data_IF_343153190426
#
_entry.id   IF_343153190426
#
_cell.length_a   1.000
_cell.length_b   1.000
_cell.length_c   1.000
_cell.angle_alpha   90.00
_cell.angle_beta   90.00
_cell.angle_gamma   90.00
#
_symmetry.space_group_name_H-M   'P 1'
#
loop_
_entity.id
_entity.type
_entity.pdbx_description
1 polymer ?
#
# COMPACT_ATOMS: atom_id res chain seq x y z
N UNK A 1 28.86 -14.94 -10.73
CA UNK A 1 27.86 -15.31 -11.63
C UNK A 1 26.85 -14.64 -11.46
N UNK A 2 26.64 -13.70 -12.16
CA UNK A 2 24.60 -13.09 -12.24
C UNK A 2 23.61 -13.94 -12.38
N UNK A 3 23.03 -14.62 -11.81
CA UNK A 3 21.66 -15.48 -12.41
C UNK A 3 21.11 -14.27 -13.04
N UNK A 4 21.11 -14.08 -14.50
CA UNK A 4 19.91 -13.30 -15.39
C UNK A 4 18.75 -13.22 -15.13
N UNK A 5 18.63 -12.01 -14.91
CA UNK A 5 16.80 -11.69 -14.25
C UNK A 5 16.35 -11.64 -15.72
N UNK A 6 15.69 -12.75 -16.26
CA UNK A 6 15.13 -12.58 -17.05
C UNK A 6 14.02 -11.58 -17.11
N UNK A 7 13.74 -10.20 -17.53
CA UNK A 7 12.92 -9.12 -17.69
C UNK A 7 11.76 -10.42 -18.47
N UNK A 8 10.63 -10.64 -17.86
CA UNK A 8 9.37 -11.26 -18.41
C UNK A 8 9.10 -9.90 -19.21
N UNK A 9 8.78 -9.83 -20.33
CA UNK A 9 8.85 -8.91 -21.84
C UNK A 9 7.13 -8.54 -21.56
N UNK A 10 6.49 -9.38 -20.68
CA UNK A 10 5.13 -9.16 -21.49
C UNK A 10 4.50 -8.45 -19.59
N UNK A 11 5.61 -8.63 -18.92
CA UNK A 11 5.44 -8.19 -17.55
C UNK A 11 5.63 -6.12 -17.51
N UNK A 12 6.74 -6.65 -18.43
CA UNK A 12 7.16 -5.21 -18.73
C UNK A 12 5.88 -4.38 -19.27
N UNK A 13 6.13 -5.28 -20.76
CA UNK A 13 4.71 -4.02 -21.39
C UNK A 13 3.51 -4.05 -20.74
N UNK A 14 3.06 -5.08 -19.98
CA UNK A 14 1.81 -4.81 -19.24
C UNK A 14 1.89 -3.48 -18.27
N UNK A 15 3.52 -3.59 -17.34
CA UNK A 15 3.94 -2.76 -16.13
C UNK A 15 3.64 -1.05 -17.20
N UNK A 16 4.23 -1.24 -18.51
CA UNK A 16 4.20 0.20 -18.70
C UNK A 16 2.59 0.80 -19.60
N UNK A 17 2.19 0.12 -19.73
CA UNK A 17 0.23 0.06 -19.93
C UNK A 17 -0.63 0.57 -18.42
N UNK A 18 -0.17 0.11 -17.37
CA UNK A 18 -0.75 0.30 -16.21
C UNK A 18 -0.14 2.34 -15.68
N UNK A 19 1.68 2.14 -15.63
CA UNK A 19 1.90 3.75 -15.55
C UNK A 19 1.55 4.69 -15.97
N UNK A 20 1.26 4.41 -17.72
CA UNK A 20 1.07 4.85 -18.73
C UNK A 20 -0.58 5.76 -18.11
N UNK A 21 -1.12 4.93 -17.20
CA UNK A 21 -2.24 5.38 -16.19
C UNK A 21 -2.04 6.33 -14.86
N UNK A 22 -1.04 6.44 -14.62
CA UNK A 22 -0.83 7.24 -13.61
C UNK A 22 -0.60 8.73 -13.85
N UNK A 23 -0.66 9.26 -15.45
CA UNK A 23 -0.98 10.38 -15.41
C UNK A 23 0.71 11.19 -15.30
N UNK A 24 1.79 10.93 -14.71
CA UNK A 24 2.87 11.11 -14.10
C UNK A 24 3.19 11.50 -13.04
N UNK A 25 1.83 11.33 -12.22
CA UNK A 25 2.10 11.71 -10.72
C UNK A 25 2.87 10.50 -10.52
N UNK A 26 3.89 11.19 -9.71
CA UNK A 26 5.23 10.19 -8.61
C UNK A 26 4.02 9.04 -7.43
N UNK A 27 2.90 9.32 -6.74
CA UNK A 27 2.39 8.95 -6.19
C UNK A 27 1.77 7.75 -6.60
N UNK A 28 1.14 8.08 -7.53
CA UNK A 28 0.24 7.29 -8.25
C UNK A 28 0.77 5.87 -8.64
N UNK A 29 2.24 6.14 -9.28
CA UNK A 29 3.35 5.65 -10.09
C UNK A 29 4.13 4.59 -8.81
N UNK A 30 4.63 5.40 -7.61
CA UNK A 30 4.78 4.25 -6.10
C UNK A 30 4.17 3.34 -5.52
N UNK A 31 2.76 3.80 -5.45
CA UNK A 31 1.24 3.20 -4.97
C UNK A 31 1.61 1.56 -5.81
N UNK A 32 1.65 2.21 -7.30
CA UNK A 32 1.06 0.81 -8.23
C UNK A 32 2.06 -0.27 -8.10
N UNK A 33 3.24 0.48 -7.94
CA UNK A 33 4.95 0.17 -7.68
C UNK A 33 4.79 -1.07 -6.66
N UNK A 34 4.17 -0.32 -5.56
CA UNK A 34 4.19 -1.14 -4.08
C UNK A 34 3.02 -2.09 -4.10
N UNK A 35 2.06 -2.17 -4.75
CA UNK A 35 1.13 -3.06 -5.57
C UNK A 35 1.80 -4.26 -6.18
N UNK A 36 2.18 -3.84 -7.14
CA UNK A 36 2.77 -5.08 -8.02
C UNK A 36 4.22 -5.86 -7.84
N UNK A 37 4.90 -5.28 -6.63
CA UNK A 37 5.74 -5.46 -5.75
C UNK A 37 5.55 -6.69 -5.30
N UNK A 38 3.96 -6.86 -4.85
CA UNK A 38 3.16 -7.96 -3.55
C UNK A 38 3.05 -9.60 -5.03
N UNK A 39 2.70 -9.07 -6.56
CA UNK A 39 2.42 -10.05 -7.28
C UNK A 39 3.69 -10.44 -8.04
N UNK A 40 4.08 -11.88 -8.15
CA UNK A 40 5.14 -12.61 -8.73
C UNK A 40 5.25 -13.02 -10.25
N UNK A 41 3.30 -13.26 -10.12
CA UNK A 41 2.93 -14.24 -11.39
C UNK A 41 2.16 -12.96 -12.78
N UNK A 42 2.35 -13.12 -14.12
CA UNK A 42 1.50 -12.37 -15.03
C UNK A 42 0.16 -12.17 -14.57
N UNK A 43 -0.73 -13.64 -14.65
CA UNK A 43 -2.05 -13.37 -14.38
C UNK A 43 -2.58 -12.47 -13.03
N UNK A 44 -1.49 -12.46 -12.63
CA UNK A 44 -1.79 -11.21 -10.88
C UNK A 44 -1.80 -9.83 -11.85
N UNK A 45 -0.63 -9.80 -12.49
CA UNK A 45 -0.71 -8.29 -13.06
C UNK A 45 -1.65 -8.25 -13.94
N UNK A 46 -2.31 -9.00 -14.94
CA UNK A 46 -3.44 -8.82 -15.51
C UNK A 46 -4.45 -8.42 -15.03
N UNK A 47 -4.66 -9.54 -13.31
CA UNK A 47 -5.97 -8.99 -12.53
C UNK A 47 -5.98 -7.21 -12.21
N UNK A 48 -4.94 -6.64 -11.56
CA UNK A 48 -4.19 -5.66 -11.44
C UNK A 48 -4.90 -4.64 -12.30
N UNK A 49 -4.23 -4.99 -13.83
CA UNK A 49 -4.82 -4.43 -14.76
C UNK A 49 -5.77 -3.47 -15.17
N UNK A 50 -6.93 -5.09 -14.80
CA UNK A 50 -8.55 -4.77 -15.08
C UNK A 50 -9.12 -3.92 -14.42
N UNK A 51 -8.58 -5.01 -12.95
CA UNK A 51 -9.07 -3.72 -11.70
C UNK A 51 -8.74 -2.25 -12.13
N UNK A 52 -7.69 -1.62 -12.78
CA UNK A 52 -7.29 -0.03 -12.95
C UNK A 52 -8.50 0.75 -13.97
N UNK A 53 -8.76 -0.43 -15.11
CA UNK A 53 -9.53 -0.41 -16.34
C UNK A 53 -11.10 0.01 -15.05
N UNK A 54 -11.43 -0.88 -14.95
CA UNK A 54 -12.41 -0.59 -13.79
C UNK A 54 -12.95 0.49 -13.58
N UNK A 55 -12.11 0.82 -12.55
CA UNK A 55 -12.22 1.82 -11.65
C UNK A 55 -12.16 3.40 -12.38
N UNK A 56 -11.59 3.28 -13.84
CA UNK A 56 -11.55 4.28 -14.61
C UNK A 56 -12.69 4.63 -15.57
N UNK A 57 -13.70 3.36 -15.57
CA UNK A 57 -14.77 3.16 -16.20
C UNK A 57 -15.76 3.78 -15.40
N UNK A 58 -15.83 3.68 -14.26
CA UNK A 58 -16.79 4.42 -13.03
C UNK A 58 -16.03 5.76 -12.65
N UNK A 59 -14.89 6.46 -12.86
CA UNK A 59 -14.85 7.88 -12.39
C UNK A 59 -15.25 8.37 -13.91
N UNK A 60 -15.14 8.16 -14.78
CA UNK A 60 -15.53 8.97 -15.98
C UNK A 60 -16.83 9.88 -16.18
N UNK A 61 -17.78 10.07 -14.74
CA UNK A 61 -18.31 10.86 -14.35
C UNK A 61 -17.46 12.20 -13.94
N UNK A 62 -16.21 12.53 -13.31
CA UNK A 62 -15.85 13.44 -12.95
C UNK A 62 -14.48 13.94 -13.57
N UNK A 63 -14.26 14.90 -13.63
CA UNK A 63 -12.85 15.67 -14.36
C UNK A 63 -12.12 14.45 -15.38
N UNK A 64 -11.19 14.65 -16.06
CA UNK A 64 -10.55 13.67 -16.66
C UNK A 64 -9.15 13.50 -16.11
N UNK A 65 -8.68 14.33 -15.24
CA UNK A 65 -6.91 14.63 -14.72
C UNK A 65 -7.34 14.05 -13.08
N UNK A 66 -8.18 14.30 -12.59
CA UNK A 66 -8.13 13.60 -11.26
C UNK A 66 -8.97 12.45 -10.83
N UNK A 67 -9.29 11.75 -11.96
CA UNK A 67 -10.18 10.76 -11.87
C UNK A 67 -9.31 9.25 -11.57
N UNK A 68 -8.38 9.31 -12.57
CA UNK A 68 -7.03 8.17 -12.36
C UNK A 68 -6.56 8.02 -11.22
N UNK A 69 -6.42 9.16 -10.16
CA UNK A 69 -5.18 9.45 -8.94
C UNK A 69 -6.29 8.78 -7.85
N UNK A 70 -7.09 8.96 -8.09
CA UNK A 70 -8.51 8.66 -7.24
C UNK A 70 -9.01 6.93 -7.24
N UNK A 71 -9.03 6.54 -8.32
CA UNK A 71 -9.18 5.24 -8.68
C UNK A 71 -8.15 4.35 -8.43
N UNK A 72 -6.58 4.61 -8.46
CA UNK A 72 -5.55 3.97 -8.13
C UNK A 72 -5.25 3.81 -6.56
N UNK A 73 -5.57 5.29 -5.64
CA UNK A 73 -5.99 5.10 -4.88
C UNK A 73 -7.06 4.21 -4.05
N UNK A 74 -7.82 4.18 -4.74
CA UNK A 74 -9.09 3.35 -4.31
C UNK A 74 -8.64 2.25 -4.38
N UNK A 75 -7.58 1.56 -5.32
CA UNK A 75 -7.18 0.54 -6.11
C UNK A 75 -6.56 -0.63 -4.35
N UNK A 76 -5.68 0.35 -3.89
CA UNK A 76 -4.69 0.10 -3.41
C UNK A 76 -5.07 -0.30 -1.85
N UNK A 77 -6.48 0.56 -1.66
CA UNK A 77 -7.43 0.10 -0.03
C UNK A 77 -8.37 -0.97 -0.67
N UNK A 78 -8.54 -1.37 -1.76
CA UNK A 78 -9.70 -2.75 -2.78
C UNK A 78 -8.50 -4.21 -2.06
N UNK A 79 -7.44 -4.25 -2.81
CA UNK A 79 -6.07 -4.81 -2.78
C UNK A 79 -5.23 -4.83 -1.15
N UNK A 80 -5.88 -4.44 -0.65
CA UNK A 80 -5.97 -4.42 1.19
C UNK A 80 -6.03 -5.57 1.59
N UNK A 81 -5.30 -6.75 2.13
CA UNK A 81 -5.81 -7.77 2.62
C UNK A 81 -7.09 -7.24 4.20
N UNK A 82 -8.15 -8.37 3.95
CA UNK A 82 -9.30 -7.58 5.25
C UNK A 82 -8.82 -7.60 6.80
N UNK A 83 -7.73 -8.20 7.01
CA UNK A 83 -6.92 -7.96 8.35
C UNK A 83 -6.41 -6.55 8.31
N UNK A 84 -5.96 -5.91 7.17
CA UNK A 84 -5.00 -4.68 7.32
C UNK A 84 -6.19 -3.36 7.17
N UNK A 85 -7.32 -3.90 6.64
CA UNK A 85 -8.16 -2.72 6.48
C UNK A 85 -8.61 -1.83 7.53
N UNK A 86 -9.09 -1.97 8.58
CA UNK A 86 -9.08 -1.78 9.80
C UNK A 86 -8.00 -0.69 10.30
N UNK A 87 -6.73 -1.33 10.39
CA UNK A 87 -5.41 -0.66 10.69
C UNK A 87 -5.34 0.83 9.97
N UNK A 88 -5.36 0.43 8.53
CA UNK A 88 -5.76 1.69 7.69
C UNK A 88 -6.60 2.47 8.02
N UNK A 89 -7.96 2.17 8.01
CA UNK A 89 -8.82 3.15 8.64
C UNK A 89 -8.51 3.81 9.56
N UNK A 90 -8.15 3.34 10.92
CA UNK A 90 -7.97 3.75 12.19
C UNK A 90 -7.07 5.11 11.73
N UNK A 91 -6.07 5.23 10.67
CA UNK A 91 -5.12 6.46 10.54
C UNK A 91 -5.92 7.82 9.88
N UNK A 92 -7.04 7.47 9.46
CA UNK A 92 -7.94 8.47 9.45
C UNK A 92 -7.99 9.64 10.79
N UNK A 93 -7.69 8.85 11.77
CA UNK A 93 -8.33 9.28 12.82
C UNK A 93 -7.07 10.56 13.33
N UNK A 94 -5.78 10.44 12.41
CA UNK A 94 -4.64 11.48 13.33
C UNK A 94 -5.33 12.26 11.70
N UNK A 95 -4.91 13.51 12.06
CA UNK A 95 -4.35 14.33 11.15
C UNK A 95 -3.67 14.39 10.14
N UNK A 96 -3.87 14.77 8.63
CA UNK A 96 -2.95 14.69 8.09
C UNK A 96 -1.43 15.07 7.87
N UNK A 97 -0.73 14.80 7.53
CA UNK A 97 0.96 15.07 7.81
C UNK A 97 1.36 15.31 9.61
N UNK A 98 0.80 14.77 10.25
CA UNK A 98 1.26 14.37 11.74
C UNK A 98 1.67 13.59 11.66
N UNK A 99 3.34 13.24 12.24
CA UNK A 99 3.82 12.24 12.64
C UNK A 99 3.28 11.26 13.87
N UNK A 100 3.56 9.63 13.31
CA UNK A 100 2.55 9.06 14.85
C UNK A 100 3.74 8.18 15.15
N UNK A 101 4.20 8.24 16.42
CA UNK A 101 4.63 7.00 16.79
C UNK A 101 4.42 5.91 16.76
N UNK A 102 5.07 4.84 16.07
CA UNK A 102 5.48 3.65 15.49
C UNK A 102 4.82 2.88 16.92
N UNK A 103 5.44 2.90 18.31
CA UNK A 103 5.06 1.95 19.29
C UNK A 103 3.51 2.84 19.74
N UNK A 104 3.12 3.70 19.87
CA UNK A 104 1.94 4.11 20.30
C UNK A 104 0.73 3.55 19.30
N UNK A 105 1.00 3.70 18.01
CA UNK A 105 -0.06 3.15 16.96
C UNK A 105 -0.12 1.37 17.18
N UNK A 106 1.33 0.66 16.94
CA UNK A 106 0.83 -0.69 17.86
C UNK A 106 0.27 -1.00 18.80
N UNK A 107 0.13 -0.19 19.67
CA UNK A 107 -0.70 -0.64 21.06
C UNK A 107 -1.94 0.00 20.57
N UNK A 108 -2.20 1.14 20.43
CA UNK A 108 -3.62 1.21 20.01
C UNK A 108 -4.30 0.34 19.25
N UNK A 109 -3.48 -0.45 18.25
CA UNK A 109 -4.44 -1.36 16.89
C UNK A 109 -4.22 -2.71 18.37
N UNK A 110 -3.51 -2.90 18.85
CA UNK A 110 -3.73 -3.84 19.58
C UNK A 110 -4.85 -3.80 20.95
N UNK A 111 -5.00 -2.64 21.26
CA UNK A 111 -5.76 -2.18 22.21
C UNK A 111 -7.43 -2.11 21.45
N UNK A 112 -7.56 -1.76 20.81
CA UNK A 112 -8.38 -1.49 19.77
C UNK A 112 -9.46 -2.98 18.97
N UNK A 113 -8.64 -4.14 19.43
CA UNK A 113 -8.80 -5.51 18.28
C UNK A 113 -8.93 -5.12 16.92
N UNK A 114 -7.82 -4.44 16.36
CA UNK A 114 -7.78 -4.33 15.09
C UNK A 114 -7.05 -5.03 14.72
N UNK A 115 -5.94 -6.32 15.24
CA UNK A 115 -5.31 -6.83 15.09
C UNK A 115 -5.66 -8.56 15.41
N UNK A 116 -5.91 -9.26 14.35
CA UNK A 116 -6.30 -10.86 15.00
C UNK A 116 -5.10 -11.59 15.19
N UNK A 117 -5.35 -12.25 16.06
CA UNK A 117 -3.95 -13.42 16.52
C UNK A 117 -3.69 -14.12 15.53
N UNK A 118 -2.30 -14.29 15.15
CA UNK A 118 -1.83 -15.37 14.57
C UNK A 118 -2.43 -16.65 14.58
N UNK A 119 -3.36 -18.03 13.89
CA UNK A 119 -3.58 -19.25 13.91
C UNK A 119 -1.91 -20.14 14.49
N UNK A 120 -0.95 -20.33 14.03
CA UNK A 120 0.27 -20.34 14.66
C UNK A 120 1.54 -19.75 13.85
N UNK A 121 1.57 -19.59 15.63
CA UNK A 121 2.87 -18.47 15.84
C UNK A 121 3.36 -18.93 16.91
N UNK A 122 4.87 -18.35 17.33
CA UNK A 122 5.34 -17.93 17.99
C UNK A 122 5.50 -16.09 18.13
N UNK A 123 4.99 -15.26 18.90
CA UNK A 123 4.69 -13.86 18.51
C UNK A 123 3.75 -13.31 19.74
N UNK A 124 3.57 -12.12 20.26
CA UNK A 124 3.01 -11.13 20.39
C UNK A 124 2.05 -10.20 19.50
N UNK A 125 0.86 -9.61 20.16
CA UNK A 125 0.07 -8.82 19.30
C UNK A 125 0.59 -7.85 19.01
N UNK A 126 1.39 -7.42 19.86
CA UNK A 126 2.18 -6.15 18.93
C UNK A 126 3.45 -6.84 17.47
N UNK A 127 3.80 -7.86 17.82
CA UNK A 127 4.99 -8.18 16.78
C UNK A 127 3.76 -8.21 15.11
N UNK A 128 2.56 -8.74 15.89
CA UNK A 128 1.82 -8.78 14.88
C UNK A 128 1.13 -7.53 13.81
N UNK A 129 0.87 -6.82 14.61
CA UNK A 129 0.28 -5.12 14.72
C UNK A 129 2.02 -5.10 13.63
N UNK A 130 3.04 -4.67 14.35
CA UNK A 130 4.12 -4.05 13.80
C UNK A 130 4.52 -5.04 11.88
N UNK A 131 4.07 -6.24 11.85
CA UNK A 131 4.08 -6.95 10.42
C UNK A 131 3.04 -6.25 9.70
N UNK A 132 2.02 -5.71 10.40
CA UNK A 132 0.91 -4.85 9.45
C UNK A 132 1.42 -3.47 9.24
N UNK A 133 1.67 -2.51 10.04
CA UNK A 133 2.41 -1.58 9.86
C UNK A 133 3.80 -1.72 8.75
N UNK A 134 4.43 -3.05 8.79
CA UNK A 134 5.36 -3.09 7.29
C UNK A 134 4.93 -3.34 6.36
N UNK A 135 3.70 -3.76 6.37
CA UNK A 135 2.79 -4.28 4.69
C UNK A 135 2.27 -3.03 4.58
N UNK A 136 1.34 -2.40 5.26
CA UNK A 136 1.06 -0.60 4.87
C UNK A 136 2.24 0.24 4.73
N UNK A 137 3.53 -0.10 4.70
CA UNK A 137 4.71 0.71 3.99
C UNK A 137 5.63 0.30 3.12
N UNK A 138 5.63 -1.26 2.96
CA UNK A 138 5.55 -1.98 1.45
C UNK A 138 4.71 -1.73 0.21
N UNK A 139 3.85 -1.15 0.65
CA UNK A 139 2.01 -1.14 -0.23
C UNK A 139 2.39 0.51 -0.47
N UNK A 140 3.26 1.49 0.20
CA UNK A 140 3.49 3.08 0.28
C UNK A 140 2.26 3.56 0.87
N UNK A 141 1.10 2.84 1.64
CA UNK A 141 -0.29 3.39 2.08
C UNK A 141 0.46 4.81 3.44
N UNK A 142 1.76 4.24 3.71
CA UNK A 142 1.78 5.19 4.93
C UNK A 142 3.56 5.51 4.59
N UNK A 143 4.01 6.65 4.78
CA UNK A 143 5.43 6.94 4.86
C UNK A 143 5.97 7.03 6.33
N UNK A 144 7.40 6.82 5.84
CA UNK A 144 8.20 6.78 7.21
C UNK A 144 8.58 8.74 7.20
N UNK A 145 8.18 8.33 8.79
CA UNK A 145 8.71 10.27 9.50
C UNK A 145 10.08 9.72 9.57
N UNK A 146 10.25 9.41 10.87
CA UNK A 146 11.48 9.84 11.96
C UNK A 146 11.94 8.26 11.62
N UNK A 147 13.39 7.80 11.31
CA UNK A 147 14.24 6.85 11.51
C UNK A 147 15.06 7.30 13.21
N UNK A 148 15.09 6.37 14.02
CA UNK A 148 16.00 6.24 15.02
C UNK A 148 17.05 6.26 14.42
N UNK A 149 18.15 6.23 15.74
CA UNK A 149 19.41 6.18 15.35
C UNK A 149 20.33 4.56 14.94
N UNK A 150 19.24 3.60 15.25
CA UNK A 150 19.59 2.50 15.03
C UNK A 150 18.49 2.10 13.42
N UNK A 151 17.92 2.67 12.92
CA UNK A 151 17.66 2.57 11.70
C UNK A 151 16.39 2.30 11.66
N UNK A 152 15.64 2.29 13.23
CA UNK A 152 14.50 1.94 12.96
C UNK A 152 13.09 2.86 12.77
N UNK A 153 12.40 2.33 12.92
CA UNK A 153 11.38 3.19 11.88
C UNK A 153 10.27 3.92 13.46
N UNK A 154 10.95 5.54 13.76
CA UNK A 154 10.35 5.74 15.25
C UNK A 154 8.79 6.46 14.60
N UNK A 155 8.44 7.32 13.44
CA UNK A 155 7.32 7.66 13.41
C UNK A 155 6.75 7.28 12.07
N UNK A 156 5.58 7.86 11.93
CA UNK A 156 4.65 7.33 10.55
C UNK A 156 3.80 7.96 10.67
N UNK A 157 3.67 8.82 8.95
CA UNK A 157 1.92 9.43 8.80
C UNK A 157 1.92 8.86 7.85
N UNK A 158 0.34 9.28 7.58
CA UNK A 158 -0.24 8.91 6.43
C UNK A 158 0.27 9.65 5.31
N UNK A 159 0.22 9.22 4.15
CA UNK A 159 -0.04 9.88 2.85
C UNK A 159 -1.30 10.27 2.36
N UNK A 160 -0.69 12.10 2.57
CA UNK A 160 -2.03 13.20 2.26
C UNK A 160 -2.73 13.51 1.04
N UNK A 161 -2.29 12.08 0.03
CA UNK A 161 -3.25 11.94 -1.00
C UNK A 161 -4.08 10.74 -0.96
N UNK A 162 -4.06 9.88 0.30
CA UNK A 162 -4.82 8.31 0.37
C UNK A 162 -5.90 9.14 1.42
#
# INVERSE_FOLDING_TARGET
MWVGFRINIAMEELGRKMVGRCAGLPLAIIVLGGILATKHALNQWDIVHENIKLYLRRGKFRDQQQSGVSEVLALSYHELPYQLKPCFLHLSNFREDIDIHTKKLVRIWVAEGLVSPMLEGEGTMEDVAECYLGELLDRCMVQVGLRGSTGSIQTVRLHGLM
#
